data_IF_519697731084
#
_entry.id   IF_519697731084
#
_cell.length_a   1.000
_cell.length_b   1.000
_cell.length_c   1.000
_cell.angle_alpha   90.00
_cell.angle_beta   90.00
_cell.angle_gamma   90.00
#
_symmetry.space_group_name_H-M   'P 1'
#
loop_
_entity.id
_entity.type
_entity.pdbx_description
1 polymer ?
#
# COMPACT_ATOMS: atom_id res chain seq x y z
N UNK A 1 -46.11 99.07 25.49
CA UNK A 1 -45.87 98.92 27.05
C UNK A 1 -45.04 97.28 26.72
N UNK A 2 -44.48 96.91 27.25
CA UNK A 2 -43.12 95.93 27.56
C UNK A 2 -43.67 94.80 28.49
N UNK A 3 -42.92 93.17 28.23
CA UNK A 3 -42.52 92.02 28.63
C UNK A 3 -43.17 90.95 28.78
N UNK A 4 -42.92 89.86 28.79
CA UNK A 4 -41.58 88.97 28.91
C UNK A 4 -40.90 87.98 28.24
N UNK A 5 -40.27 87.44 28.09
CA UNK A 5 -39.58 86.45 27.44
C UNK A 5 -40.21 85.13 28.03
N UNK A 6 -40.18 84.19 26.76
CA UNK A 6 -40.49 82.70 27.68
C UNK A 6 -39.24 81.91 26.77
N UNK A 7 -38.65 81.44 27.85
CA UNK A 7 -37.80 80.39 27.70
C UNK A 7 -37.82 79.43 26.17
N UNK A 8 -37.41 78.36 25.91
CA UNK A 8 -37.08 77.22 24.71
C UNK A 8 -37.68 75.95 25.55
N UNK A 9 -39.00 75.51 24.76
CA UNK A 9 -39.61 73.71 25.13
C UNK A 9 -38.22 73.08 24.94
N UNK A 10 -38.19 72.33 26.16
CA UNK A 10 -37.69 71.28 26.51
C UNK A 10 -38.62 70.07 26.10
N UNK A 11 -38.13 69.18 25.21
CA UNK A 11 -39.26 68.16 24.52
C UNK A 11 -38.13 67.34 25.55
N UNK A 12 -39.40 67.46 26.96
CA UNK A 12 -39.42 66.23 27.69
C UNK A 12 -40.76 65.06 27.65
N UNK A 13 -40.60 64.17 26.49
CA UNK A 13 -41.45 63.21 26.74
C UNK A 13 -41.74 62.41 27.95
N UNK A 14 -42.48 61.92 28.34
CA UNK A 14 -42.56 60.90 29.65
C UNK A 14 -42.42 59.47 28.72
N UNK A 15 -41.49 58.85 28.96
CA UNK A 15 -41.09 57.59 28.40
C UNK A 15 -42.21 56.58 29.73
N UNK A 16 -43.49 55.97 28.45
CA UNK A 16 -44.32 55.33 29.42
C UNK A 16 -43.73 54.16 30.04
N UNK A 17 -43.65 54.26 31.17
CA UNK A 17 -43.07 53.36 32.47
C UNK A 17 -43.60 52.02 32.03
N UNK A 18 -43.19 51.33 31.31
CA UNK A 18 -43.58 49.54 31.39
C UNK A 18 -44.48 49.24 32.97
N UNK A 19 -45.77 48.82 32.94
CA UNK A 19 -46.16 48.41 34.36
C UNK A 19 -45.93 47.54 34.70
N UNK A 20 -45.16 46.56 34.03
CA UNK A 20 -44.16 45.34 34.96
C UNK A 20 -42.74 46.13 35.67
N UNK A 21 -42.27 47.13 35.15
CA UNK A 21 -41.13 47.58 35.74
C UNK A 21 -41.12 48.62 37.24
N UNK A 22 -42.48 49.09 37.04
CA UNK A 22 -43.17 50.02 38.07
C UNK A 22 -43.70 49.01 39.35
N UNK A 23 -44.33 47.79 38.86
CA UNK A 23 -44.72 46.61 39.90
C UNK A 23 -43.28 46.13 40.25
N UNK A 24 -42.33 45.44 39.99
CA UNK A 24 -41.36 45.12 40.19
C UNK A 24 -40.46 45.83 40.69
N UNK A 25 -40.41 47.42 40.63
CA UNK A 25 -39.48 48.48 41.58
C UNK A 25 -40.12 48.53 42.71
N UNK A 26 -42.16 48.59 43.19
CA UNK A 26 -42.61 48.91 44.28
C UNK A 26 -42.57 47.67 45.30
N UNK A 27 -42.93 46.53 44.59
CA UNK A 27 -42.11 45.08 45.31
C UNK A 27 -41.08 45.28 45.49
N UNK A 28 -39.91 45.31 45.14
CA UNK A 28 -38.77 45.62 45.95
C UNK A 28 -38.69 46.16 46.81
N UNK A 29 -39.08 47.42 46.47
CA UNK A 29 -39.16 48.38 47.79
C UNK A 29 -39.56 47.85 49.03
N UNK A 30 -40.88 47.34 49.01
CA UNK A 30 -41.69 47.13 50.29
C UNK A 30 -40.51 45.45 50.76
N UNK A 31 -40.41 44.29 49.84
CA UNK A 31 -39.87 43.37 50.66
C UNK A 31 -38.10 43.49 50.68
N UNK A 32 -37.73 44.83 50.60
CA UNK A 32 -36.48 44.90 50.48
C UNK A 32 -36.05 44.55 51.60
N UNK A 33 -36.92 45.21 53.37
CA UNK A 33 -36.54 44.55 54.46
C UNK A 33 -36.27 43.41 54.58
N UNK A 34 -37.11 42.26 53.92
CA UNK A 34 -37.27 40.85 54.05
C UNK A 34 -36.02 40.08 52.77
N UNK A 35 -35.79 40.84 51.64
CA UNK A 35 -34.90 40.08 50.61
C UNK A 35 -33.37 40.05 51.08
N UNK A 36 -32.74 41.29 52.16
CA UNK A 36 -31.82 41.31 52.94
C UNK A 36 -31.46 39.58 53.25
N UNK A 37 -31.78 39.56 54.36
CA UNK A 37 -31.89 38.01 55.20
C UNK A 37 -31.97 37.32 54.48
N UNK A 38 -33.00 37.08 53.69
CA UNK A 38 -33.53 36.02 52.95
C UNK A 38 -32.53 35.45 51.75
N UNK A 39 -31.69 36.17 51.50
CA UNK A 39 -30.82 36.24 50.33
C UNK A 39 -29.79 35.63 51.20
N UNK A 40 -29.05 36.19 52.34
CA UNK A 40 -28.16 35.60 53.18
C UNK A 40 -28.22 34.14 53.59
N UNK A 41 -29.11 33.95 54.27
CA UNK A 41 -29.83 32.70 54.65
C UNK A 41 -29.64 31.60 53.35
N UNK A 42 -30.22 31.92 52.22
CA UNK A 42 -30.38 31.36 50.92
C UNK A 42 -28.79 30.91 50.64
N UNK A 43 -28.04 31.61 50.66
CA UNK A 43 -26.53 31.78 50.05
C UNK A 43 -25.71 31.18 51.14
N UNK A 44 -26.23 30.79 52.03
CA UNK A 44 -25.56 30.67 53.61
C UNK A 44 -26.04 28.93 53.41
N UNK A 45 -27.09 28.39 53.08
CA UNK A 45 -27.55 27.22 52.74
C UNK A 45 -26.72 26.33 51.44
N UNK A 46 -27.07 27.25 50.68
CA UNK A 46 -26.08 27.15 49.27
C UNK A 46 -24.74 27.01 49.59
N UNK A 47 -23.90 27.56 50.04
CA UNK A 47 -22.90 27.18 50.54
C UNK A 47 -22.39 26.08 51.45
N UNK A 48 -23.24 25.74 52.35
CA UNK A 48 -23.19 24.53 52.95
C UNK A 48 -23.25 23.28 52.66
N UNK A 49 -24.22 23.35 51.41
CA UNK A 49 -24.50 21.92 50.48
C UNK A 49 -23.29 21.85 49.68
N UNK A 50 -22.67 22.91 48.77
CA UNK A 50 -21.17 22.77 47.73
C UNK A 50 -20.38 22.24 48.50
N UNK A 51 -19.74 22.67 49.92
CA UNK A 51 -18.74 22.87 51.27
C UNK A 51 -19.23 21.12 51.72
N UNK A 52 -20.21 20.62 51.74
CA UNK A 52 -21.32 19.77 52.41
C UNK A 52 -20.36 18.29 51.51
N UNK A 53 -21.33 18.47 50.00
CA UNK A 53 -20.60 17.76 48.51
C UNK A 53 -18.96 17.58 48.28
N UNK A 54 -18.35 18.93 48.20
CA UNK A 54 -17.12 18.58 48.23
C UNK A 54 -16.38 17.92 49.97
N UNK A 55 -16.33 18.28 50.56
CA UNK A 55 -15.87 17.26 52.12
C UNK A 55 -16.48 15.87 51.77
N UNK A 56 -17.87 15.64 50.69
CA UNK A 56 -18.40 13.83 50.70
C UNK A 56 -17.35 13.59 49.63
N UNK A 57 -17.20 14.19 48.09
CA UNK A 57 -16.56 13.77 47.44
C UNK A 57 -14.75 13.93 47.42
N UNK A 58 -14.26 14.63 48.69
CA UNK A 58 -12.88 14.35 49.10
C UNK A 58 -12.64 13.28 49.66
N UNK A 59 -13.78 12.94 50.88
CA UNK A 59 -13.73 11.88 51.49
C UNK A 59 -13.71 10.34 50.65
N UNK A 60 -14.34 10.45 49.75
CA UNK A 60 -14.55 9.32 48.60
C UNK A 60 -13.44 9.00 47.61
N UNK A 61 -12.33 10.11 47.40
CA UNK A 61 -11.29 9.94 46.83
C UNK A 61 -10.30 9.50 47.69
N UNK A 62 -10.19 10.41 48.84
CA UNK A 62 -9.22 9.78 49.62
C UNK A 62 -9.17 7.94 50.35
N UNK A 63 -10.52 7.78 50.55
CA UNK A 63 -10.96 6.54 50.78
C UNK A 63 -10.83 5.16 49.83
N UNK A 64 -11.22 6.03 48.29
CA UNK A 64 -10.72 4.93 47.67
C UNK A 64 -9.53 4.98 46.23
N UNK A 65 -8.23 5.67 47.85
CA UNK A 65 -6.79 6.06 46.92
C UNK A 65 -6.38 4.84 46.01
N UNK A 66 -6.61 3.71 46.98
CA UNK A 66 -5.67 2.25 46.70
C UNK A 66 -6.48 2.15 44.95
N UNK A 67 -7.91 2.48 44.41
CA UNK A 67 -8.45 1.79 43.78
C UNK A 67 -7.61 2.95 42.32
N UNK A 68 -7.89 4.25 42.78
CA UNK A 68 -6.99 4.56 41.96
C UNK A 68 -5.68 4.68 41.66
N UNK A 69 -5.37 3.98 42.75
CA UNK A 69 -3.52 3.63 42.86
C UNK A 69 -3.39 2.34 41.56
N UNK A 70 -4.62 1.28 41.83
CA UNK A 70 -5.01 0.06 40.96
C UNK A 70 -5.01 0.37 39.84
N UNK A 71 -6.13 1.64 39.56
CA UNK A 71 -6.15 1.54 38.19
C UNK A 71 -5.41 2.69 37.40
N UNK A 72 -4.26 3.41 37.61
CA UNK A 72 -3.34 3.75 36.77
C UNK A 72 -1.64 3.18 37.28
N UNK A 73 -1.87 1.91 38.15
CA UNK A 73 -0.87 1.23 38.24
C UNK A 73 -0.99 0.09 37.37
N UNK A 74 -2.48 0.33 36.15
CA UNK A 74 -2.60 -1.01 35.42
C UNK A 74 -2.72 0.11 34.12
N UNK A 75 -2.59 0.96 33.59
CA UNK A 75 -2.40 2.10 32.22
C UNK A 75 -1.52 1.22 31.63
N UNK A 76 0.19 0.98 32.47
CA UNK A 76 1.12 0.53 32.18
C UNK A 76 1.07 -0.66 31.18
N UNK A 77 0.16 -1.51 31.97
CA UNK A 77 -0.01 -2.93 31.49
C UNK A 77 -0.43 -2.99 29.79
N UNK A 78 0.53 -3.56 28.88
CA UNK A 78 0.83 -3.28 27.35
C UNK A 78 -0.48 -4.53 27.32
N UNK A 79 -1.67 -4.11 26.94
CA UNK A 79 -2.69 -4.69 26.79
C UNK A 79 -3.05 -5.27 25.35
N UNK A 80 -2.13 -5.02 24.58
CA UNK A 80 -1.46 -5.42 23.28
C UNK A 80 0.17 -6.14 23.68
N UNK A 81 0.29 -7.23 23.31
CA UNK A 81 1.35 -8.24 23.28
C UNK A 81 2.14 -7.37 22.10
N UNK A 82 2.97 -6.25 22.05
CA UNK A 82 3.42 -5.79 20.88
C UNK A 82 5.30 -6.85 20.43
N UNK A 83 5.51 -7.49 20.77
CA UNK A 83 6.42 -8.09 20.26
C UNK A 83 5.87 -9.56 19.25
N UNK A 84 4.83 -10.19 20.09
CA UNK A 84 3.96 -10.78 19.76
C UNK A 84 3.51 -10.49 18.30
N UNK A 85 2.26 -9.61 18.29
CA UNK A 85 2.28 -9.16 17.27
C UNK A 85 3.05 -8.60 16.07
N UNK A 86 4.32 -8.25 16.48
CA UNK A 86 5.42 -7.98 15.53
C UNK A 86 5.64 -9.38 14.81
N UNK A 87 5.73 -10.08 16.01
CA UNK A 87 6.23 -11.12 15.40
C UNK A 87 5.44 -12.10 14.41
N UNK A 88 4.52 -12.17 14.74
CA UNK A 88 3.10 -12.58 13.91
C UNK A 88 2.72 -12.48 12.61
N UNK A 89 3.21 -11.09 12.44
CA UNK A 89 2.90 -10.25 11.07
C UNK A 89 4.00 -9.83 10.23
N UNK A 90 5.57 -10.62 10.79
CA UNK A 90 6.34 -10.39 9.87
C UNK A 90 6.51 -10.81 9.36
N UNK A 91 6.91 -10.69 7.38
CA UNK A 91 7.17 -11.42 6.08
C UNK A 91 7.59 -12.62 6.60
N UNK A 92 6.90 -13.35 5.88
CA UNK A 92 7.90 -14.77 5.01
C UNK A 92 8.95 -14.26 4.35
N UNK A 93 9.83 -15.40 4.41
CA UNK A 93 10.89 -15.01 3.15
C UNK A 93 10.21 -15.46 2.05
N UNK A 94 11.00 -14.79 0.76
CA UNK A 94 10.60 -15.23 -0.56
C UNK A 94 10.88 -16.81 -0.49
N UNK A 95 10.46 -17.44 -1.60
CA UNK A 95 10.55 -18.43 -2.16
C UNK A 95 11.20 -19.16 -3.90
N UNK A 96 11.99 -19.65 -3.55
CA UNK A 96 13.05 -20.22 -4.96
C UNK A 96 11.83 -21.72 -5.30
N UNK A 97 10.71 -21.14 -6.35
CA UNK A 97 10.32 -22.55 -6.67
C UNK A 97 10.73 -23.47 -7.44
N UNK A 98 11.71 -22.84 -8.36
CA UNK A 98 12.17 -23.73 -9.54
C UNK A 98 13.64 -23.07 -9.93
N UNK A 99 14.85 -23.42 -10.27
CA UNK A 99 16.27 -22.90 -10.89
C UNK A 99 16.64 -23.77 -11.81
N UNK A 100 16.25 -23.77 -13.08
CA UNK A 100 16.81 -24.38 -14.13
C UNK A 100 17.59 -23.55 -14.95
N UNK A 101 18.36 -24.61 -15.78
CA UNK A 101 19.47 -23.99 -16.37
C UNK A 101 19.36 -24.24 -17.94
N UNK A 102 19.24 -23.34 -19.15
CA UNK A 102 19.43 -23.74 -19.93
C UNK A 102 20.51 -23.66 -20.90
N UNK A 103 21.24 -24.52 -21.69
CA UNK A 103 22.24 -24.55 -22.26
C UNK A 103 22.62 -23.62 -23.70
N UNK A 104 23.20 -22.65 -23.66
CA UNK A 104 23.64 -21.77 -25.13
C UNK A 104 24.74 -22.19 -25.42
N UNK A 105 25.52 -21.69 -26.82
CA UNK A 105 26.60 -22.63 -27.35
C UNK A 105 27.55 -21.39 -26.70
N UNK A 106 29.34 -21.89 -27.00
CA UNK A 106 30.11 -21.49 -26.44
C UNK A 106 30.48 -20.99 -24.72
N UNK A 107 29.67 -21.83 -23.91
CA UNK A 107 29.82 -22.34 -22.25
C UNK A 107 29.20 -21.15 -22.10
N UNK A 108 27.88 -20.63 -22.66
CA UNK A 108 27.15 -19.59 -22.34
C UNK A 108 26.03 -20.06 -21.61
N UNK A 109 25.56 -19.45 -20.53
CA UNK A 109 24.10 -21.00 -19.86
C UNK A 109 23.51 -19.50 -19.59
N UNK A 110 21.82 -19.86 -19.97
CA UNK A 110 20.63 -19.13 -19.42
C UNK A 110 20.06 -19.59 -17.99
N UNK A 111 20.20 -18.97 -17.09
CA UNK A 111 19.63 -19.17 -16.04
C UNK A 111 18.71 -18.76 -15.64
N UNK A 112 17.38 -19.33 -15.29
CA UNK A 112 16.10 -19.18 -14.74
C UNK A 112 15.98 -19.57 -13.77
N UNK A 113 15.29 -18.77 -12.77
CA UNK A 113 14.46 -19.10 -11.72
C UNK A 113 12.98 -18.62 -11.83
N UNK A 114 12.32 -19.43 -10.72
CA UNK A 114 11.26 -19.26 -10.48
C UNK A 114 10.65 -18.71 -9.09
N UNK A 115 10.59 -17.30 -8.75
CA UNK A 115 10.72 -16.71 -7.24
C UNK A 115 8.79 -16.72 -6.61
N UNK A 116 9.04 -16.87 -5.97
CA UNK A 116 7.48 -16.76 -4.56
C UNK A 116 7.53 -16.09 -4.04
N UNK A 117 6.46 -14.72 -3.65
CA UNK A 117 5.59 -14.62 -2.36
C UNK A 117 4.94 -14.71 -2.02
N UNK A 118 5.43 -15.60 -0.93
CA UNK A 118 4.10 -16.42 0.25
C UNK A 118 2.77 -15.37 1.09
N UNK A 119 3.53 -14.22 1.09
CA UNK A 119 2.91 -13.13 1.45
C UNK A 119 1.74 -12.18 1.18
N UNK A 120 0.05 -12.43 1.82
CA UNK A 120 -0.34 -11.69 1.40
C UNK A 120 -0.60 -10.51 1.46
N UNK A 121 -0.11 -9.34 2.10
CA UNK A 121 -0.22 -8.59 2.39
C UNK A 121 1.42 -7.51 2.70
N UNK A 122 2.12 -8.20 1.92
CA UNK A 122 3.61 -7.72 2.29
C UNK A 122 4.19 -7.49 0.51
N UNK A 123 4.63 -6.97 -0.31
CA UNK A 123 5.34 -6.72 -1.43
C UNK A 123 6.82 -6.71 -1.18
N UNK A 124 7.45 -7.52 -1.77
CA UNK A 124 8.65 -7.05 -2.11
C UNK A 124 9.10 -6.15 -2.93
N UNK A 125 8.73 -4.85 -2.34
CA UNK A 125 9.20 -3.51 -3.34
C UNK A 125 10.32 -3.77 -4.14
N UNK A 126 11.17 -4.24 -3.28
CA UNK A 126 12.89 -3.80 -4.17
C UNK A 126 13.58 -5.36 -3.07
N UNK A 127 13.74 -6.10 -4.30
CA UNK A 127 14.85 -7.45 -4.30
C UNK A 127 16.08 -7.33 -4.77
N UNK A 128 17.31 -8.03 -4.37
CA UNK A 128 18.25 -8.06 -5.44
C UNK A 128 18.88 -9.66 -5.05
N UNK A 129 18.69 -9.50 -6.70
CA UNK A 129 19.17 -11.41 -6.73
C UNK A 129 20.78 -11.49 -7.40
N UNK A 130 20.78 -12.76 -6.73
CA UNK A 130 22.21 -13.00 -6.97
C UNK A 130 22.80 -13.95 -7.95
N UNK A 131 22.97 -14.22 -9.01
CA UNK A 131 23.47 -15.44 -9.48
C UNK A 131 25.04 -16.07 -8.74
N UNK A 132 24.76 -16.96 -8.47
CA UNK A 132 26.21 -17.13 -7.14
C UNK A 132 26.94 -18.76 -8.08
N UNK A 133 28.15 -18.74 -8.10
CA UNK A 133 28.87 -20.27 -8.33
C UNK A 133 29.49 -20.42 -7.15
N UNK A 134 29.76 -20.97 -6.12
CA UNK A 134 30.45 -21.52 -5.13
C UNK A 134 30.02 -19.72 -3.93
N UNK A 135 31.40 -19.30 -3.99
CA UNK A 135 31.34 -17.85 -3.30
C UNK A 135 31.30 -16.60 -3.99
N UNK A 136 31.49 -16.95 -5.71
CA UNK A 136 31.82 -16.02 -6.47
C UNK A 136 30.30 -15.69 -7.19
N UNK A 137 29.69 -14.26 -6.82
CA UNK A 137 28.86 -13.74 -7.55
C UNK A 137 29.21 -13.52 -9.32
N UNK A 138 27.93 -14.29 -10.14
CA UNK A 138 28.24 -14.55 -11.10
C UNK A 138 27.19 -12.82 -11.89
N UNK A 139 26.28 -12.69 -11.46
CA UNK A 139 25.11 -11.85 -12.02
C UNK A 139 24.47 -11.13 -10.56
N UNK A 140 23.87 -9.61 -10.97
CA UNK A 140 23.47 -9.10 -9.71
C UNK A 140 21.95 -8.55 -10.46
N UNK A 141 20.91 -9.09 -10.10
CA UNK A 141 19.73 -8.12 -10.55
C UNK A 141 18.96 -7.91 -9.61
N UNK A 142 18.08 -6.42 -9.76
CA UNK A 142 17.19 -5.60 -9.20
C UNK A 142 15.56 -6.34 -9.32
N UNK A 143 14.90 -6.27 -8.60
CA UNK A 143 13.45 -6.62 -9.24
C UNK A 143 12.23 -6.99 -7.75
N UNK A 144 11.04 -6.60 -8.07
CA UNK A 144 9.81 -6.39 -7.76
C UNK A 144 8.83 -7.41 -7.59
N UNK A 145 8.69 -8.52 -6.29
CA UNK A 145 7.49 -9.76 -6.18
C UNK A 145 6.32 -9.24 -5.34
N UNK A 146 5.01 -9.01 -6.38
CA UNK A 146 3.68 -8.66 -5.79
C UNK A 146 3.34 -10.10 -4.50
N UNK A 147 2.51 -9.70 -3.73
CA UNK A 147 1.84 -10.62 -2.37
C UNK A 147 0.60 -12.16 -3.65
N UNK A 148 1.37 -12.96 -3.10
CA UNK A 148 1.25 -14.34 -3.72
C UNK A 148 1.71 -14.30 -5.29
N UNK A 149 1.93 -13.78 -5.53
CA UNK A 149 2.93 -13.95 -6.71
C UNK A 149 4.01 -14.81 -6.80
N UNK A 150 4.29 -15.62 -8.37
CA UNK A 150 5.26 -16.36 -9.08
C UNK A 150 5.80 -15.18 -10.47
N UNK A 151 7.22 -15.18 -9.62
CA UNK A 151 7.56 -14.38 -10.89
C UNK A 151 8.86 -15.16 -11.99
N UNK A 152 8.81 -14.86 -12.76
CA UNK A 152 10.40 -15.73 -13.29
C UNK A 152 11.69 -14.33 -13.43
N UNK A 153 12.47 -14.90 -13.03
CA UNK A 153 13.78 -14.10 -12.93
C UNK A 153 14.77 -14.69 -14.00
N UNK A 154 15.57 -13.80 -14.98
CA UNK A 154 16.41 -15.01 -15.88
C UNK A 154 17.74 -13.99 -15.74
N UNK A 155 19.00 -14.79 -16.14
CA UNK A 155 20.01 -14.47 -15.94
C UNK A 155 20.80 -14.73 -17.64
N UNK A 156 20.69 -14.14 -18.65
CA UNK A 156 21.19 -14.51 -19.96
C UNK A 156 22.32 -14.41 -20.17
N UNK A 157 23.05 -15.87 -20.99
CA UNK A 157 24.59 -15.86 -21.55
C UNK A 157 25.50 -15.14 -20.75
N UNK A 158 25.32 -16.11 -19.52
CA UNK A 158 25.93 -15.80 -18.56
C UNK A 158 27.39 -17.10 -18.79
N UNK A 159 29.04 -16.51 -18.79
CA UNK A 159 29.62 -17.08 -18.80
C UNK A 159 30.51 -17.79 -17.51
N UNK A 160 29.76 -19.47 -17.51
CA UNK A 160 30.10 -20.10 -16.09
C UNK A 160 31.02 -20.98 -16.45
N UNK A 161 32.14 -21.52 -15.73
CA UNK A 161 32.71 -22.42 -15.56
C UNK A 161 31.56 -24.05 -15.45
N UNK A 162 30.92 -24.07 -16.85
CA UNK A 162 29.90 -25.12 -15.96
C UNK A 162 30.00 -26.31 -15.46
N UNK A 163 29.54 -26.58 -14.25
CA UNK A 163 30.12 -27.83 -13.44
C UNK A 163 29.23 -27.49 -12.20
N UNK A 164 27.82 -27.86 -12.50
CA UNK A 164 26.77 -27.78 -11.38
C UNK A 164 26.70 -27.25 -9.99
N UNK A 165 27.27 -26.11 -9.43
CA UNK A 165 27.27 -24.78 -8.02
C UNK A 165 26.49 -24.09 -8.69
N UNK A 166 25.57 -23.53 -10.01
CA UNK A 166 25.20 -22.47 -10.04
C UNK A 166 23.40 -22.23 -9.09
N UNK A 167 23.83 -21.05 -8.35
CA UNK A 167 22.74 -21.33 -7.77
C UNK A 167 21.91 -19.53 -7.14
N UNK A 168 20.47 -19.19 -7.14
CA UNK A 168 20.42 -18.14 -7.34
C UNK A 168 20.32 -18.05 -5.71
N UNK A 169 20.83 -16.70 -5.42
CA UNK A 169 20.73 -16.28 -3.53
C UNK A 169 20.15 -14.98 -3.42
N UNK A 170 18.79 -14.81 -2.69
CA UNK A 170 18.30 -13.72 -2.47
C UNK A 170 19.22 -12.70 -1.23
N UNK A 171 19.99 -11.42 -1.83
CA UNK A 171 20.68 -10.93 -0.89
C UNK A 171 19.98 -10.24 0.10
N UNK A 172 19.17 -9.23 -0.85
CA UNK A 172 18.53 -8.20 0.27
C UNK A 172 17.06 -8.36 -0.19
N UNK A 173 16.05 -8.08 0.71
CA UNK A 173 14.57 -7.84 0.66
C UNK A 173 14.13 -6.94 1.19
N UNK A 174 13.50 -5.64 0.09
CA UNK A 174 12.69 -4.65 1.03
C UNK A 174 11.62 -5.14 0.69
N UNK A 175 10.99 -5.13 2.56
CA UNK A 175 9.31 -5.46 2.41
C UNK A 175 8.27 -4.39 2.58
N UNK A 176 7.59 -3.82 2.05
CA UNK A 176 6.41 -2.64 2.31
C UNK A 176 4.83 -3.45 2.02
N UNK A 177 4.59 -3.05 3.17
CA UNK A 177 2.54 -3.58 3.66
C UNK A 177 2.27 -2.97 2.90
N UNK A 178 1.01 -3.83 2.31
CA UNK A 178 0.45 -3.00 1.11
C UNK A 178 -1.22 -3.62 1.13
N UNK A 179 -2.20 -3.52 1.99
CA UNK A 179 -3.44 -4.17 2.58
C UNK A 179 -4.31 -4.01 1.14
N UNK A 180 -5.06 -5.49 0.88
CA UNK A 180 -5.79 -5.15 0.07
C UNK A 180 -5.04 -5.13 -1.40
N UNK A 181 -4.20 -5.53 -1.75
CA UNK A 181 -3.07 -5.39 -2.92
C UNK A 181 -3.91 -5.84 -3.97
N UNK A 182 -4.31 -6.98 -4.11
CA UNK A 182 -5.36 -7.48 -5.26
C UNK A 182 -6.40 -6.09 -5.83
N UNK A 183 -7.21 -5.60 -4.86
CA UNK A 183 -8.30 -4.57 -5.11
C UNK A 183 -7.20 -3.50 -6.13
N UNK A 184 -6.01 -2.83 -5.88
CA UNK A 184 -5.41 -2.13 -5.94
C UNK A 184 -4.68 -2.75 -7.69
N UNK A 185 -4.24 -4.18 -7.86
CA UNK A 185 -3.54 -4.52 -9.22
C UNK A 185 -4.33 -4.66 -10.01
N UNK A 186 -5.82 -5.43 -9.76
CA UNK A 186 -6.91 -5.92 -10.53
C UNK A 186 -6.98 -4.42 -11.77
N UNK A 187 -7.17 -3.35 -11.29
CA UNK A 187 -7.19 -2.34 -12.59
C UNK A 187 -6.05 -2.26 -13.69
N UNK A 188 -5.13 -2.27 -12.82
CA UNK A 188 -3.24 -2.66 -13.53
C UNK A 188 -2.93 -3.26 -14.64
N UNK A 189 -2.79 -4.88 -14.00
CA UNK A 189 -2.44 -6.02 -14.42
C UNK A 189 -3.68 -6.58 -14.92
N UNK A 190 -3.92 -5.88 -16.12
CA UNK A 190 -4.77 -6.80 -17.09
C UNK A 190 -4.05 -7.20 -18.18
N UNK A 191 -3.12 -7.54 -18.47
CA UNK A 191 -2.46 -8.42 -20.09
C UNK A 191 -3.11 -9.57 -20.57
N UNK A 192 -3.39 -9.76 -21.43
CA UNK A 192 -3.92 -10.83 -22.07
C UNK A 192 -3.12 -11.60 -23.47
N UNK A 193 -2.97 -12.46 -23.31
CA UNK A 193 -2.10 -13.41 -24.53
C UNK A 193 -3.09 -13.92 -25.21
N UNK A 194 -3.07 -14.45 -26.76
CA UNK A 194 -3.98 -14.59 -27.97
C UNK A 194 -2.87 -15.50 -29.31
N UNK A 195 -3.44 -15.92 -29.80
CA UNK A 195 -2.51 -16.40 -31.18
C UNK A 195 -1.08 -16.96 -30.93
N UNK A 196 -0.94 -17.67 -29.50
CA UNK A 196 0.07 -18.46 -28.90
C UNK A 196 0.25 -19.46 -30.32
N UNK A 197 1.63 -19.20 -31.10
CA UNK A 197 2.07 -20.30 -31.69
C UNK A 197 3.69 -20.44 -31.75
N UNK A 198 4.08 -21.24 -31.15
CA UNK A 198 5.61 -21.68 -31.42
C UNK A 198 5.81 -22.55 -33.00
N UNK A 199 6.79 -22.24 -33.55
CA UNK A 199 7.16 -23.19 -35.06
C UNK A 199 8.80 -23.41 -34.56
N UNK A 200 9.42 -24.87 -33.92
CA UNK A 200 10.34 -25.40 -34.08
C UNK A 200 11.24 -25.29 -35.39
N UNK A 201 12.33 -24.77 -35.33
CA UNK A 201 13.54 -24.84 -36.76
C UNK A 201 12.95 -25.32 -38.02
N UNK A 202 12.41 -27.02 -37.61
CA UNK A 202 12.15 -27.65 -39.21
C UNK A 202 11.07 -27.70 -39.49
N UNK A 203 9.83 -26.37 -38.87
CA UNK A 203 8.47 -26.11 -38.91
C UNK A 203 8.55 -24.72 -39.53
N UNK A 204 9.75 -23.84 -39.54
CA UNK A 204 9.43 -22.63 -39.42
C UNK A 204 9.68 -22.19 -40.74
N UNK A 205 10.32 -23.02 -41.58
CA UNK A 205 10.40 -22.37 -43.09
C UNK A 205 11.39 -21.62 -43.59
N UNK A 206 11.68 -21.24 -42.66
CA UNK A 206 12.78 -20.04 -42.44
C UNK A 206 14.45 -20.97 -43.45
N UNK A 207 14.36 -21.02 -44.91
CA UNK A 207 15.01 -21.68 -45.75
C UNK A 207 16.29 -21.16 -45.89
N UNK A 208 17.25 -21.46 -44.94
CA UNK A 208 19.20 -20.89 -44.59
C UNK A 208 19.75 -22.26 -43.92
N UNK A 209 21.11 -21.68 -43.49
CA UNK A 209 22.32 -22.64 -43.20
C UNK A 209 21.81 -22.73 -41.75
N UNK A 210 20.97 -21.73 -40.88
CA UNK A 210 21.29 -21.75 -39.61
C UNK A 210 19.36 -22.75 -39.36
N UNK A 211 19.32 -23.11 -37.89
CA UNK A 211 18.42 -23.64 -37.82
C UNK A 211 17.29 -22.27 -36.66
N UNK A 212 16.29 -22.34 -37.39
CA UNK A 212 15.58 -20.74 -36.78
C UNK A 212 14.25 -21.15 -36.22
N UNK A 213 14.27 -21.28 -34.83
CA UNK A 213 12.92 -21.30 -33.77
C UNK A 213 12.69 -20.36 -34.03
N UNK A 214 10.88 -20.05 -33.93
CA UNK A 214 10.10 -19.07 -33.39
C UNK A 214 9.10 -18.58 -32.97
N UNK A 215 8.38 -18.37 -31.80
CA UNK A 215 7.38 -17.88 -31.29
C UNK A 215 6.86 -16.26 -31.45
N UNK A 216 5.40 -16.80 -31.93
CA UNK A 216 4.56 -15.81 -32.44
C UNK A 216 3.22 -15.50 -31.49
N UNK A 217 3.03 -14.37 -31.25
CA UNK A 217 1.50 -14.24 -30.05
C UNK A 217 1.45 -13.03 -30.36
N UNK A 218 0.23 -12.56 -29.85
CA UNK A 218 -0.66 -11.22 -29.44
C UNK A 218 -0.41 -11.40 -27.85
N UNK A 219 -0.05 -9.80 -27.55
CA UNK A 219 -0.56 -9.28 -26.52
C UNK A 219 -1.09 -7.84 -25.96
N UNK A 220 -2.12 -8.16 -24.76
CA UNK A 220 -3.19 -6.98 -25.00
C UNK A 220 -2.85 -6.45 -23.92
N UNK A 221 -2.99 -5.47 -23.81
CA UNK A 221 -3.27 -4.42 -22.44
C UNK A 221 -4.19 -3.69 -22.52
N UNK A 222 -5.51 -4.69 -21.31
CA UNK A 222 -6.35 -4.14 -21.33
C UNK A 222 -6.61 -3.59 -19.61
N UNK A 223 -5.75 -3.02 -19.39
CA UNK A 223 -6.01 -2.43 -17.95
C UNK A 223 -6.44 -1.09 -18.30
N UNK A 224 -6.71 0.23 -17.68
CA UNK A 224 -7.31 1.21 -18.12
C UNK A 224 -6.06 2.15 -17.83
N UNK A 225 -4.82 1.46 -17.74
CA UNK A 225 -3.61 2.52 -17.73
C UNK A 225 -2.31 2.22 -19.22
N UNK A 226 -1.70 3.44 -19.52
CA UNK A 226 -1.10 3.04 -20.13
C UNK A 226 0.93 3.22 -19.64
N UNK A 227 1.50 1.97 -19.94
CA UNK A 227 2.83 2.36 -19.55
C UNK A 227 3.93 2.49 -20.37
N UNK A 228 4.89 3.22 -19.81
CA UNK A 228 6.05 3.68 -20.81
C UNK A 228 7.22 2.33 -21.37
N UNK A 229 6.70 1.48 -20.02
CA UNK A 229 7.80 -0.08 -20.63
C UNK A 229 6.97 -1.48 -20.17
N UNK A 230 6.81 -2.14 -20.73
CA UNK A 230 6.41 -3.38 -20.20
C UNK A 230 7.40 -4.54 -20.52
N UNK A 231 7.55 -5.47 -19.45
CA UNK A 231 8.16 -6.61 -19.84
C UNK A 231 7.75 -7.94 -20.09
N UNK A 232 8.58 -8.38 -20.56
CA UNK A 232 7.67 -10.26 -21.27
C UNK A 232 8.79 -10.94 -21.29
N UNK A 233 8.30 -11.86 -20.51
CA UNK A 233 9.38 -13.32 -20.12
C UNK A 233 8.41 -13.90 -21.08
N UNK A 234 9.47 -14.94 -22.00
CA UNK A 234 8.85 -16.22 -22.70
C UNK A 234 9.73 -17.38 -22.31
N UNK A 235 9.24 -18.63 -21.54
CA UNK A 235 9.51 -19.54 -21.18
C UNK A 235 8.45 -20.17 -21.65
N UNK A 236 9.60 -21.53 -22.55
CA UNK A 236 9.08 -22.52 -22.89
C UNK A 236 9.38 -23.76 -22.34
N UNK A 237 8.72 -24.31 -22.08
CA UNK A 237 9.18 -26.13 -21.25
C UNK A 237 8.81 -26.77 -22.29
N UNK A 238 9.44 -28.27 -22.20
CA UNK A 238 8.80 -29.51 -22.99
C UNK A 238 8.87 -30.32 -21.87
N UNK A 239 7.43 -30.82 -21.43
CA UNK A 239 7.26 -31.53 -20.43
C UNK A 239 7.63 -30.89 -18.87
N UNK A 240 7.93 -30.97 -18.07
CA UNK A 240 8.31 -30.23 -17.12
C UNK A 240 9.86 -29.47 -17.11
N UNK A 241 10.38 -30.22 -18.06
CA UNK A 241 11.73 -29.32 -18.54
C UNK A 241 12.23 -27.83 -19.18
N UNK A 242 12.48 -27.18 -18.92
CA UNK A 242 12.90 -25.79 -19.30
C UNK A 242 13.91 -26.01 -20.10
N UNK A 243 13.14 -25.68 -21.66
CA UNK A 243 14.14 -25.63 -23.17
C UNK A 243 14.66 -24.41 -23.46
N UNK A 244 14.25 -23.09 -22.83
CA UNK A 244 14.33 -21.91 -23.55
C UNK A 244 13.76 -20.93 -22.86
N UNK A 245 14.22 -19.61 -22.53
CA UNK A 245 13.41 -18.44 -22.18
C UNK A 245 14.24 -17.43 -23.02
N UNK A 246 13.01 -16.23 -23.37
CA UNK A 246 13.90 -14.92 -24.02
C UNK A 246 12.77 -13.98 -22.66
N UNK A 247 13.37 -12.58 -23.25
CA UNK A 247 12.70 -11.24 -22.62
C UNK A 247 12.98 -10.42 -23.52
N UNK A 248 11.61 -9.13 -23.03
CA UNK A 248 11.46 -8.18 -24.25
C UNK A 248 11.45 -6.92 -23.50
N UNK A 249 11.32 -6.10 -23.81
CA UNK A 249 10.33 -4.88 -23.50
C UNK A 249 9.63 -4.10 -24.41
N UNK A 250 8.50 -4.02 -24.12
CA UNK A 250 7.39 -3.32 -24.82
C UNK A 250 7.55 -1.98 -24.79
N UNK A 251 7.93 -1.26 -25.14
CA UNK A 251 7.74 0.17 -25.02
C UNK A 251 6.96 1.13 -25.71
N UNK A 252 6.18 1.86 -24.70
CA UNK A 252 4.88 2.60 -24.72
C UNK A 252 3.75 1.76 -24.63
N UNK A 253 3.24 0.53 -24.08
CA UNK A 253 2.21 0.03 -24.57
C UNK A 253 0.89 0.66 -23.46
N UNK A 254 0.31 1.00 -24.73
CA UNK A 254 -1.04 1.99 -24.21
C UNK A 254 -2.18 1.22 -23.55
N UNK A 255 -3.09 1.42 -22.87
CA UNK A 255 -4.34 0.70 -22.47
C UNK A 255 -5.46 1.00 -23.85
N UNK A 256 -5.61 -0.64 -23.75
CA UNK A 256 -6.15 -0.95 -25.12
C UNK A 256 -5.49 -1.65 -25.91
N UNK A 257 -4.52 -1.73 -25.92
CA UNK A 257 -3.42 -1.95 -27.57
C UNK A 257 -3.45 -3.24 -27.59
N UNK A 258 -3.65 -3.65 -28.47
CA UNK A 258 -2.63 -5.00 -28.63
C UNK A 258 -1.35 -4.94 -29.66
N UNK A 259 -0.59 -5.61 -29.57
CA UNK A 259 0.81 -5.67 -29.86
C UNK A 259 1.44 -7.34 -30.57
N UNK A 260 1.68 -7.52 -32.01
CA UNK A 260 2.19 -8.78 -31.92
C UNK A 260 3.58 -8.40 -31.48
N UNK A 261 4.30 -10.09 -31.41
CA UNK A 261 5.37 -10.04 -30.88
C UNK A 261 6.45 -11.39 -31.64
N UNK A 262 7.28 -11.55 -32.11
CA UNK A 262 7.55 -11.95 -32.79
C UNK A 262 9.39 -12.33 -32.27
N UNK A 263 9.46 -13.82 -31.55
CA UNK A 263 10.85 -14.16 -30.79
C UNK A 263 11.48 -15.39 -31.69
N UNK A 264 13.11 -15.30 -31.55
CA UNK A 264 13.59 -16.41 -32.47
C UNK A 264 14.51 -16.53 -31.35
N UNK A 265 14.60 -17.36 -31.99
CA UNK A 265 15.85 -18.85 -31.45
C UNK A 265 16.75 -19.07 -32.57
N UNK A 266 18.07 -18.59 -32.10
CA UNK A 266 19.03 -19.07 -33.13
C UNK A 266 19.54 -20.67 -32.93
N UNK A 267 19.31 -21.34 -32.02
CA UNK A 267 19.80 -22.31 -31.60
C UNK A 267 18.72 -23.08 -31.76
N UNK A 268 19.67 -24.66 -32.43
CA UNK A 268 18.62 -25.70 -32.27
C UNK A 268 17.89 -26.37 -31.18
N UNK A 269 16.45 -25.87 -30.37
CA UNK A 269 16.13 -25.81 -29.66
C UNK A 269 14.96 -27.62 -29.90
N UNK A 270 15.10 -28.24 -28.50
CA UNK A 270 14.06 -29.34 -28.65
C UNK A 270 12.81 -28.96 -28.69
N UNK A 271 11.33 -30.30 -29.06
CA UNK A 271 9.92 -30.45 -29.17
C UNK A 271 9.92 -29.18 -27.85
N UNK A 272 9.12 -28.00 -28.33
CA UNK A 272 8.15 -27.34 -26.99
C UNK A 272 6.50 -28.00 -27.27
N UNK A 273 6.59 -28.42 -25.90
CA UNK A 273 4.91 -28.26 -25.43
C UNK A 273 3.98 -27.68 -24.39
N UNK A 274 4.72 -26.41 -24.20
CA UNK A 274 4.34 -25.45 -23.33
C UNK A 274 5.06 -24.45 -23.24
N UNK A 275 4.09 -22.80 -23.48
CA UNK A 275 4.88 -21.59 -23.75
C UNK A 275 3.71 -20.74 -22.47
N UNK A 276 4.83 -20.37 -21.69
CA UNK A 276 4.21 -19.71 -20.50
C UNK A 276 4.77 -17.92 -21.11
N UNK A 277 3.79 -17.01 -20.76
CA UNK A 277 4.15 -15.42 -21.19
C UNK A 277 3.61 -14.73 -19.95
N UNK A 278 4.34 -14.18 -19.46
CA UNK A 278 4.51 -13.58 -18.65
C UNK A 278 4.72 -12.01 -17.96
N UNK A 279 4.07 -11.06 -18.11
CA UNK A 279 4.51 -9.68 -18.54
C UNK A 279 4.73 -8.84 -17.25
N UNK A 280 5.35 -8.25 -17.29
CA UNK A 280 5.51 -7.66 -16.06
C UNK A 280 5.80 -6.06 -15.93
N UNK A 281 5.38 -5.69 -14.85
CA UNK A 281 5.78 -3.65 -14.78
C UNK A 281 5.80 -3.67 -13.48
N UNK A 282 6.55 -2.33 -13.13
CA UNK A 282 6.35 -1.94 -11.47
C UNK A 282 4.93 -1.24 -11.68
N UNK A 283 3.60 -1.28 -10.91
CA UNK A 283 2.39 -0.79 -10.64
C UNK A 283 2.58 0.30 -9.78
N UNK A 284 3.85 0.24 -8.59
CA UNK A 284 3.91 0.80 -7.46
C UNK A 284 4.91 1.62 -7.97
N UNK A 285 5.81 1.84 -8.84
CA UNK A 285 6.21 2.94 -9.75
C UNK A 285 5.37 4.26 -10.35
N UNK A 286 5.27 5.02 -9.97
CA UNK A 286 4.23 6.22 -10.33
C UNK A 286 4.81 6.82 -11.87
N UNK A 287 6.30 6.63 -12.09
CA UNK A 287 7.24 6.69 -13.08
C UNK A 287 6.81 5.25 -13.91
N UNK A 288 6.11 4.23 -13.89
CA UNK A 288 6.45 3.15 -14.61
C UNK A 288 4.36 3.86 -15.48
N UNK A 289 3.51 4.58 -15.64
CA UNK A 289 2.63 5.22 -15.77
C UNK A 289 2.92 6.20 -16.85
N UNK A 290 2.37 6.10 -18.21
CA UNK A 290 2.41 7.39 -19.03
C UNK A 290 1.52 8.55 -18.38
N UNK A 291 1.35 9.25 -18.50
CA UNK A 291 0.52 10.66 -18.25
C UNK A 291 -0.94 10.41 -18.80
N UNK A 292 -2.14 10.73 -18.55
CA UNK A 292 -3.14 11.37 -18.97
C UNK A 292 -3.51 12.14 -19.88
N UNK A 293 -3.09 11.90 -21.31
CA UNK A 293 -3.60 13.34 -22.22
C UNK A 293 -4.87 14.34 -21.93
#
# INVERSE_FOLDING_TARGET
MPKPLKVPKTNGQPEEVSGLGLKLSYWYVIHKPQLKPGIIIFLAVLGLIFYGYAGYRLAVILINERDFKNSVSNLPQELINYPYFREANKPKALEIVSFDIAGGEDQRYDYIAKVRNPNPNYVASAVIFQLVSGDTVLAEKSSFIYPNEEKYLAFFGQTANAAGGAAVRIAQVSWRRFAKFADFADSRLRFSQSEVVFKSAMESGIRGELPVSTLNFKITNGSAYSYWRVGVYMVLYNGSSLVGANYILLDQFESGRTRPVEMKWYEPMSSVSRVEIAPEVDILDAAAYMPVE
#
